data_IF_139716006641
#
_entry.id   IF_139716006641
#
_cell.length_a   1.000
_cell.length_b   1.000
_cell.length_c   1.000
_cell.angle_alpha   90.00
_cell.angle_beta   90.00
_cell.angle_gamma   90.00
#
_symmetry.space_group_name_H-M   'P 1'
#
loop_
_entity.id
_entity.type
_entity.pdbx_description
1 polymer ?
#
# COMPACT_ATOMS: atom_id res chain seq x y z
N UNK A 1 27.71 8.85 25.43
CA UNK A 1 27.76 8.29 23.96
C UNK A 1 27.91 7.44 22.99
N UNK A 2 26.13 6.87 23.20
CA UNK A 2 25.93 5.62 22.61
C UNK A 2 24.35 5.36 21.06
N UNK A 3 24.63 6.85 20.57
CA UNK A 3 23.59 6.95 19.65
C UNK A 3 23.87 6.41 18.61
N UNK A 4 25.02 5.35 17.86
CA UNK A 4 25.29 4.74 17.03
C UNK A 4 24.51 3.59 16.84
N UNK A 5 24.63 2.86 18.04
CA UNK A 5 23.83 1.36 18.34
C UNK A 5 22.19 1.36 18.45
N UNK A 6 21.96 2.90 18.72
CA UNK A 6 20.59 2.69 19.09
C UNK A 6 19.96 3.38 17.20
N UNK A 7 20.35 3.97 17.06
CA UNK A 7 20.02 4.07 14.83
C UNK A 7 19.84 2.71 14.27
N UNK A 8 21.02 1.64 15.00
CA UNK A 8 20.69 0.19 14.04
C UNK A 8 19.81 -0.75 14.27
N UNK A 9 19.47 -0.67 15.28
CA UNK A 9 17.75 -1.29 15.56
C UNK A 9 16.95 -0.73 15.02
N UNK A 10 16.49 0.54 14.47
CA UNK A 10 15.95 0.97 13.19
C UNK A 10 15.97 0.62 12.25
N UNK A 11 16.84 0.03 11.41
CA UNK A 11 17.38 0.08 9.89
C UNK A 11 16.86 -1.64 9.97
N UNK A 12 16.71 -2.48 11.27
CA UNK A 12 16.24 -3.88 11.06
C UNK A 12 15.02 -4.01 10.70
N UNK A 13 13.91 -2.85 11.48
CA UNK A 13 12.44 -2.95 10.65
C UNK A 13 12.40 -3.05 8.94
N UNK A 14 12.76 -2.37 8.18
CA UNK A 14 12.58 -2.83 7.06
C UNK A 14 13.58 -3.94 6.90
N UNK A 15 14.58 -4.22 6.96
CA UNK A 15 15.65 -5.29 6.83
C UNK A 15 14.37 -6.95 6.78
N UNK A 16 13.60 -6.44 8.37
CA UNK A 16 12.77 -7.98 8.34
C UNK A 16 11.53 -7.83 7.50
N UNK A 17 10.91 -6.53 7.21
CA UNK A 17 10.00 -6.33 6.42
C UNK A 17 10.32 -7.12 4.74
N UNK A 18 11.20 -6.53 3.93
CA UNK A 18 11.65 -6.92 2.82
C UNK A 18 12.43 -8.40 2.75
N UNK A 19 13.39 -8.30 3.64
CA UNK A 19 13.75 -9.77 3.93
C UNK A 19 12.93 -11.02 4.06
N UNK A 20 11.94 -10.80 5.17
CA UNK A 20 10.84 -11.36 5.34
C UNK A 20 9.78 -11.58 4.04
N UNK A 21 9.49 -10.40 2.94
CA UNK A 21 8.71 -10.89 2.23
C UNK A 21 9.28 -11.57 1.26
N UNK A 22 10.89 -11.07 0.45
CA UNK A 22 11.20 -11.55 -0.62
C UNK A 22 11.61 -12.94 0.06
N UNK A 23 12.10 -13.38 0.80
CA UNK A 23 12.61 -15.07 1.22
C UNK A 23 11.35 -15.50 0.91
N UNK A 24 10.15 -15.25 0.80
CA UNK A 24 9.13 -16.42 0.77
C UNK A 24 8.79 -16.94 2.47
N UNK A 25 9.69 -16.18 3.38
CA UNK A 25 8.73 -17.19 4.37
C UNK A 25 7.46 -16.52 5.08
N UNK A 26 7.67 -15.17 4.94
CA UNK A 26 6.22 -14.33 5.74
C UNK A 26 5.60 -13.66 4.22
N UNK A 27 4.08 -13.93 4.64
CA UNK A 27 3.19 -12.77 3.97
C UNK A 27 3.68 -10.98 4.05
N UNK A 28 3.10 -10.46 3.31
CA UNK A 28 3.09 -8.82 3.57
C UNK A 28 2.15 -8.47 5.10
N UNK A 29 0.98 -9.06 5.11
CA UNK A 29 0.51 -9.41 6.68
C UNK A 29 1.28 -9.92 7.93
N UNK A 30 1.92 -11.01 7.77
CA UNK A 30 2.57 -11.40 8.50
C UNK A 30 4.02 -10.33 9.06
N UNK A 31 4.62 -10.07 7.86
CA UNK A 31 5.82 -9.54 7.93
C UNK A 31 5.27 -7.85 8.72
N UNK A 32 4.50 -7.30 8.63
CA UNK A 32 3.84 -6.23 9.43
C UNK A 32 3.73 -6.57 10.95
N UNK A 33 3.16 -7.38 10.95
CA UNK A 33 2.87 -8.00 12.74
C UNK A 33 4.09 -8.01 13.49
N UNK A 34 5.11 -8.82 12.50
CA UNK A 34 6.55 -8.91 13.10
C UNK A 34 7.44 -8.00 13.35
N UNK A 35 7.43 -6.49 12.17
CA UNK A 35 7.77 -5.51 12.37
C UNK A 35 7.38 -4.48 13.53
N UNK A 36 5.91 -4.31 13.52
CA UNK A 36 5.35 -3.89 14.95
C UNK A 36 5.79 -4.50 16.28
N UNK A 37 5.52 -6.11 16.45
CA UNK A 37 6.11 -6.93 17.42
C UNK A 37 7.88 -6.03 17.56
N UNK A 38 8.28 -6.30 17.35
CA UNK A 38 9.87 -6.03 17.15
C UNK A 38 9.92 -4.35 17.19
N UNK A 39 9.38 -3.28 16.63
CA UNK A 39 8.96 -2.11 16.91
C UNK A 39 8.43 -1.97 18.41
N UNK A 40 7.80 -2.54 18.71
CA UNK A 40 7.54 -2.25 20.25
C UNK A 40 8.62 -2.80 21.18
N UNK A 41 9.39 -3.74 21.33
CA UNK A 41 10.30 -4.90 22.06
C UNK A 41 11.82 -3.20 22.02
N UNK A 42 11.65 -3.09 21.08
CA UNK A 42 12.91 -2.24 20.98
C UNK A 42 12.82 -0.98 21.31
N UNK A 43 11.27 -0.01 21.14
CA UNK A 43 10.99 1.27 21.65
C UNK A 43 10.56 0.68 23.04
N UNK A 44 10.58 0.23 23.85
CA UNK A 44 10.25 -0.06 25.25
C UNK A 44 11.70 -0.41 25.85
N UNK A 45 12.42 -1.41 25.42
CA UNK A 45 13.68 -1.71 25.72
C UNK A 45 14.84 -0.74 25.68
N UNK A 46 15.13 -0.34 24.54
CA UNK A 46 16.86 -0.17 23.94
C UNK A 46 15.95 1.44 23.66
N UNK A 47 15.07 1.65 23.67
CA UNK A 47 14.75 3.35 23.37
C UNK A 47 14.23 4.22 24.72
N UNK A 48 13.77 3.24 25.34
CA UNK A 48 12.14 3.37 26.43
C UNK A 48 11.61 4.77 26.25
N UNK A 49 11.24 4.82 25.36
CA UNK A 49 10.22 6.55 25.23
C UNK A 49 9.39 5.96 24.88
N UNK A 50 8.83 4.23 24.75
CA UNK A 50 7.64 4.15 24.61
C UNK A 50 6.56 3.84 25.90
N UNK A 51 5.61 5.00 26.43
CA UNK A 51 4.47 4.37 27.02
C UNK A 51 3.33 3.79 26.79
N UNK A 52 2.41 3.02 27.39
CA UNK A 52 1.05 2.62 26.96
C UNK A 52 0.74 3.84 26.61
N UNK A 53 0.42 4.96 26.43
CA UNK A 53 -0.39 6.06 26.36
C UNK A 53 0.17 6.39 24.98
N UNK A 54 0.92 6.54 24.85
CA UNK A 54 1.80 6.27 23.10
C UNK A 54 1.08 5.63 22.07
N UNK A 55 1.41 4.09 22.73
CA UNK A 55 1.10 3.14 22.07
C UNK A 55 -0.39 3.18 21.62
N UNK A 56 -1.39 3.56 22.68
CA UNK A 56 -2.78 3.52 22.34
C UNK A 56 -2.94 4.67 21.05
N UNK A 57 -2.18 6.18 21.73
CA UNK A 57 -2.48 6.71 20.62
C UNK A 57 -1.94 6.54 19.25
N UNK A 58 -0.72 5.89 18.92
CA UNK A 58 -0.09 5.70 17.47
C UNK A 58 -1.48 4.35 17.49
N UNK A 59 -2.16 3.70 17.60
CA UNK A 59 -3.36 2.83 17.69
C UNK A 59 -4.34 3.50 16.79
N UNK A 60 -5.14 4.71 17.65
CA UNK A 60 -5.93 5.53 16.75
C UNK A 60 -5.74 6.06 15.96
N UNK A 61 -4.40 6.42 15.90
CA UNK A 61 -3.92 6.94 14.80
C UNK A 61 -4.02 6.16 13.54
N UNK A 62 -3.43 4.92 13.67
CA UNK A 62 -3.46 3.87 12.46
C UNK A 62 -5.02 3.58 12.05
N UNK A 63 -5.83 3.83 13.22
CA UNK A 63 -7.36 3.04 13.57
C UNK A 63 -8.01 4.71 12.48
N UNK A 64 -7.76 5.58 12.57
CA UNK A 64 -7.79 6.71 12.02
C UNK A 64 -7.82 6.51 10.68
N UNK A 65 -6.59 6.56 10.03
CA UNK A 65 -5.79 6.56 8.58
C UNK A 65 -6.86 5.69 7.92
N UNK A 66 -6.31 4.05 8.61
CA UNK A 66 -7.36 2.92 7.79
C UNK A 66 -8.45 3.50 8.04
N UNK A 67 -9.38 3.93 8.54
CA UNK A 67 -10.78 3.93 8.61
C UNK A 67 -11.29 4.95 7.50
N UNK A 68 -10.35 5.57 7.48
CA UNK A 68 -10.40 7.04 5.81
C UNK A 68 -10.16 5.97 4.67
N UNK A 69 -9.37 5.57 4.31
CA UNK A 69 -8.95 4.69 3.35
C UNK A 69 -9.67 3.81 3.09
N UNK A 70 -10.35 3.10 4.00
CA UNK A 70 -11.73 1.71 3.91
C UNK A 70 -12.86 2.47 3.76
N UNK A 71 -13.29 3.78 3.99
CA UNK A 71 -14.45 4.86 2.77
C UNK A 71 -13.91 5.25 1.82
N UNK A 72 -12.77 5.42 1.13
CA UNK A 72 -12.24 5.64 -0.25
C UNK A 72 -12.62 4.19 -0.48
N UNK A 73 -12.33 3.28 -0.75
CA UNK A 73 -12.09 2.22 -1.02
C UNK A 73 -13.53 1.72 -1.50
N UNK A 74 -14.56 1.32 -0.32
CA UNK A 74 -15.45 1.58 -0.66
C UNK A 74 -16.39 2.20 -1.96
N UNK A 75 -15.98 3.17 -1.83
CA UNK A 75 -16.48 4.53 -2.84
C UNK A 75 -16.32 4.06 -4.01
N UNK A 76 -15.15 3.51 -4.43
CA UNK A 76 -14.20 2.99 -5.15
C UNK A 76 -14.68 2.03 -6.20
N UNK A 77 -15.03 1.16 -4.87
CA UNK A 77 -15.41 -0.09 -5.70
C UNK A 77 -16.77 -0.22 -5.76
N UNK A 78 -17.54 0.37 -4.95
CA UNK A 78 -18.92 0.81 -5.54
C UNK A 78 -19.10 1.54 -7.13
N UNK A 79 -18.38 2.79 -7.71
CA UNK A 79 -17.79 3.45 -8.43
C UNK A 79 -17.62 2.12 -9.20
N UNK A 80 -16.66 1.48 -9.55
CA UNK A 80 -15.94 0.09 -10.54
C UNK A 80 -16.94 -0.42 -10.40
N UNK A 81 -18.04 -1.17 -9.61
CA UNK A 81 -19.31 -1.77 -10.12
C UNK A 81 -20.37 -0.93 -10.90
N UNK A 82 -20.28 0.47 -10.95
CA UNK A 82 -21.37 0.73 -11.66
C UNK A 82 -20.49 0.96 -13.01
N UNK A 83 -19.40 1.23 -13.47
CA UNK A 83 -18.65 1.06 -14.51
C UNK A 83 -18.98 0.27 -15.14
N UNK A 84 -18.67 -1.00 -14.57
CA UNK A 84 -18.97 -2.82 -14.82
C UNK A 84 -20.47 -2.55 -15.81
N UNK A 85 -20.91 -2.59 -15.23
CA UNK A 85 -22.62 -2.59 -15.47
C UNK A 85 -23.04 -1.70 -16.37
N UNK A 86 -22.37 -0.47 -16.55
CA UNK A 86 -23.04 0.51 -17.91
C UNK A 86 -21.74 0.19 -18.93
N UNK A 87 -21.23 -1.33 -19.03
CA UNK A 87 -20.44 -2.15 -20.12
C UNK A 87 -19.01 -0.45 -20.31
N UNK A 88 -18.78 0.78 -19.55
CA UNK A 88 -18.03 1.67 -20.19
C UNK A 88 -16.93 0.89 -20.63
N UNK A 89 -16.15 0.22 -20.24
CA UNK A 89 -14.68 -0.55 -20.20
C UNK A 89 -14.84 -1.18 -21.44
N UNK A 90 -15.86 -2.10 -21.56
CA UNK A 90 -16.46 -2.25 -22.89
C UNK A 90 -16.12 -1.55 -24.37
N UNK A 91 -17.02 -0.31 -24.00
CA UNK A 91 -17.42 0.60 -24.87
C UNK A 91 -16.02 1.23 -25.29
N UNK A 92 -14.66 1.35 -24.70
CA UNK A 92 -13.74 1.81 -24.56
C UNK A 92 -12.70 1.05 -25.38
N UNK A 93 -12.94 -0.42 -25.24
CA UNK A 93 -12.38 -1.48 -25.78
C UNK A 93 -12.80 -1.34 -27.22
N UNK A 94 -13.62 -1.29 -27.17
CA UNK A 94 -14.28 -1.26 -28.72
C UNK A 94 -13.59 -0.33 -29.76
N UNK A 95 -14.00 1.04 -28.90
CA UNK A 95 -13.78 2.03 -29.56
C UNK A 95 -11.80 1.72 -29.77
N UNK A 96 -11.04 1.21 -28.99
CA UNK A 96 -9.99 1.09 -29.23
C UNK A 96 -9.47 -0.03 -30.60
N UNK A 97 -10.45 -0.96 -30.95
CA UNK A 97 -10.48 -1.97 -31.99
C UNK A 97 -11.06 -1.04 -33.29
N UNK A 98 -11.54 -0.18 -33.06
CA UNK A 98 -12.23 0.60 -34.62
C UNK A 98 -10.80 1.16 -35.09
N UNK A 99 -10.02 1.41 -34.28
CA UNK A 99 -8.15 2.32 -34.61
C UNK A 99 -7.39 1.01 -34.45
N UNK A 100 -7.01 -0.33 -34.28
CA UNK A 100 -5.74 -0.66 -33.43
C UNK A 100 -5.37 -1.80 -34.83
N UNK A 101 -4.70 -1.19 -35.86
CA UNK A 101 -4.02 -2.46 -36.76
C UNK A 101 -3.16 -3.23 -36.10
N UNK A 102 -2.82 -2.94 -34.45
CA UNK A 102 -1.99 -4.29 -33.95
C UNK A 102 -2.34 -4.15 -32.65
N UNK A 103 -1.93 -5.75 -31.98
CA UNK A 103 -2.33 -5.58 -30.68
C UNK A 103 -1.35 -4.92 -29.98
N UNK A 104 -0.33 -4.50 -30.37
CA UNK A 104 0.64 -3.24 -30.12
C UNK A 104 0.47 -1.83 -29.96
N UNK A 105 -0.33 -1.91 -30.61
CA UNK A 105 -1.19 -0.38 -30.81
C UNK A 105 -2.36 -0.27 -29.81
N UNK A 106 -2.91 -1.13 -29.22
CA UNK A 106 -3.71 -1.30 -28.34
C UNK A 106 -3.45 -1.35 -27.35
N UNK A 107 -2.18 -1.92 -26.54
CA UNK A 107 -1.48 -2.05 -25.68
C UNK A 107 -0.71 -0.19 -25.54
N UNK A 108 -0.54 0.39 -26.24
CA UNK A 108 -0.12 2.11 -26.33
C UNK A 108 -0.68 2.68 -25.96
N UNK A 109 -2.29 2.20 -26.27
CA UNK A 109 -3.42 3.69 -26.29
C UNK A 109 -4.16 3.11 -24.81
N UNK A 110 -3.96 1.80 -24.28
CA UNK A 110 -4.47 1.64 -22.98
C UNK A 110 -3.25 2.21 -22.14
N UNK A 111 -1.89 2.04 -22.16
CA UNK A 111 -1.39 2.47 -21.59
C UNK A 111 -0.82 4.45 -21.37
N UNK A 112 -1.32 4.89 -22.80
CA UNK A 112 -1.57 6.70 -23.07
C UNK A 112 -2.52 7.20 -21.82
N UNK A 113 -3.72 5.74 -22.13
CA UNK A 113 -5.26 6.43 -21.45
C UNK A 113 -4.79 6.52 -19.88
N UNK A 114 -4.24 5.30 -19.44
CA UNK A 114 -3.49 5.08 -17.84
C UNK A 114 -2.78 6.45 -17.35
N UNK A 115 -1.90 6.70 -18.33
CA UNK A 115 -0.90 7.52 -18.00
C UNK A 115 -1.70 9.30 -18.33
N UNK A 116 -2.63 9.30 -18.80
CA UNK A 116 -3.36 10.24 -18.96
C UNK A 116 -4.47 10.62 -17.78
N UNK A 117 -4.81 9.71 -17.12
CA UNK A 117 -6.01 9.29 -16.11
C UNK A 117 -5.02 9.35 -14.76
N UNK A 118 -3.72 8.89 -14.93
CA UNK A 118 -2.83 8.96 -13.71
C UNK A 118 -1.91 9.96 -13.40
N UNK A 119 -2.30 11.16 -14.21
CA UNK A 119 -1.98 12.52 -14.18
C UNK A 119 -2.65 13.49 -13.68
N UNK A 120 -3.70 12.96 -13.22
CA UNK A 120 -4.97 13.86 -12.83
C UNK A 120 -5.30 13.55 -10.71
N UNK A 121 -4.09 12.42 -10.47
CA UNK A 121 -4.14 11.84 -9.26
C UNK A 121 -2.64 12.46 -8.52
#
# INVERSE_FOLDING_TARGET
SFAPIKRSFGILTPVLIIGGIFSGLFTPTEAAVIAVAYSIIVGKFVYKELTLESLFKSCIEAVSITGVTALMVMTVTFFGDMIAREQVAIRIADGFMAFADSPVMVLVMINLLLLFLGMFI
#
